data_IF_678077250566
#
_entry.id   IF_678077250566
#
_cell.length_a   1.000
_cell.length_b   1.000
_cell.length_c   1.000
_cell.angle_alpha   90.00
_cell.angle_beta   90.00
_cell.angle_gamma   90.00
#
_symmetry.space_group_name_H-M   'P 1'
#
loop_
_entity.id
_entity.type
_entity.pdbx_description
1 polymer ?
#
# COMPACT_ATOMS: atom_id res chain seq x y z
N UNK A 1 -69.24 -29.72 -27.43
CA UNK A 1 -68.83 -29.78 -26.44
C UNK A 1 -67.60 -28.52 -25.84
N UNK A 2 -68.28 -28.08 -24.96
CA UNK A 2 -67.50 -27.08 -24.07
C UNK A 2 -66.22 -27.10 -22.34
N UNK A 3 -65.85 -27.06 -22.69
CA UNK A 3 -64.61 -27.41 -21.79
C UNK A 3 -65.14 -26.38 -20.28
N UNK A 4 -65.13 -26.73 -19.26
CA UNK A 4 -65.05 -26.34 -18.33
C UNK A 4 -64.45 -25.15 -17.68
N UNK A 5 -64.91 -24.31 -17.19
CA UNK A 5 -63.63 -23.17 -16.38
C UNK A 5 -62.95 -23.46 -15.00
N UNK A 6 -61.86 -22.76 -15.48
CA UNK A 6 -60.26 -23.09 -14.59
C UNK A 6 -60.83 -22.14 -13.10
N UNK A 7 -60.36 -22.72 -11.85
CA UNK A 7 -60.94 -22.25 -10.84
C UNK A 7 -59.70 -21.01 -10.34
N UNK A 8 -59.78 -19.78 -9.84
CA UNK A 8 -59.15 -19.05 -9.72
C UNK A 8 -58.27 -19.19 -8.74
N UNK A 9 -56.89 -19.68 -8.89
CA UNK A 9 -54.95 -19.30 -8.50
C UNK A 9 -55.30 -18.22 -7.21
N UNK A 10 -56.01 -18.86 -5.76
CA UNK A 10 -55.48 -17.80 -4.96
C UNK A 10 -53.89 -17.88 -4.37
N UNK A 11 -53.63 -16.68 -4.66
CA UNK A 11 -51.97 -16.15 -4.52
C UNK A 11 -52.20 -16.21 -2.36
N UNK A 12 -51.83 -16.90 -2.39
CA UNK A 12 -51.54 -17.14 -0.36
C UNK A 12 -50.23 -16.21 -0.59
N UNK A 13 -49.95 -14.85 0.30
CA UNK A 13 -49.11 -13.91 0.65
C UNK A 13 -48.26 -14.70 1.86
N UNK A 14 -47.41 -15.30 1.04
CA UNK A 14 -46.18 -15.39 1.92
C UNK A 14 -45.50 -14.27 2.53
N UNK A 15 -45.95 -14.06 3.45
CA UNK A 15 -45.10 -13.06 4.65
C UNK A 15 -44.04 -13.40 4.82
N UNK A 16 -42.55 -12.35 3.96
CA UNK A 16 -41.09 -12.76 3.99
C UNK A 16 -41.23 -11.26 5.31
N UNK A 17 -40.40 -12.91 6.26
CA UNK A 17 -39.97 -12.61 7.68
C UNK A 17 -39.40 -11.39 7.55
N UNK A 18 -38.91 -9.77 7.33
CA UNK A 18 -38.62 -9.33 7.40
C UNK A 18 -37.14 -9.42 8.63
N UNK A 19 -36.22 -9.89 8.23
CA UNK A 19 -35.02 -9.73 9.06
C UNK A 19 -34.39 -7.98 9.63
N UNK A 20 -35.04 -7.91 10.92
CA UNK A 20 -34.68 -6.75 11.50
C UNK A 20 -33.42 -6.74 11.46
N UNK A 21 -32.42 -6.54 10.01
CA UNK A 21 -30.45 -6.69 10.54
C UNK A 21 -31.18 -5.22 11.67
N UNK A 22 -30.39 -5.54 12.79
CA UNK A 22 -29.91 -4.85 13.55
C UNK A 22 -28.70 -3.82 12.91
N UNK A 23 -29.25 -2.17 13.06
CA UNK A 23 -27.53 -1.26 12.41
C UNK A 23 -26.92 -1.64 12.94
N UNK A 24 -25.74 -2.08 12.54
CA UNK A 24 -24.23 -2.25 12.66
C UNK A 24 -23.62 -0.98 13.30
N UNK A 25 -23.50 -0.82 14.65
CA UNK A 25 -22.39 0.35 14.76
C UNK A 25 -21.49 0.91 13.83
N UNK A 26 -21.85 1.44 13.17
CA UNK A 26 -20.69 2.05 12.09
C UNK A 26 -20.04 2.87 13.16
N UNK A 27 -18.82 3.14 12.81
CA UNK A 27 -18.25 3.85 14.01
C UNK A 27 -18.06 4.91 13.10
N UNK A 28 -18.92 6.18 13.51
CA UNK A 28 -18.88 7.50 12.93
C UNK A 28 -18.19 8.20 13.04
N UNK A 29 -17.13 8.64 12.66
CA UNK A 29 -15.77 9.47 13.02
C UNK A 29 -16.62 10.96 12.86
N UNK A 30 -15.98 11.60 13.88
CA UNK A 30 -16.90 12.78 13.50
C UNK A 30 -16.02 13.94 12.14
N UNK A 31 -16.75 15.01 12.23
CA UNK A 31 -16.85 15.42 10.71
C UNK A 31 -15.36 16.42 10.41
N UNK A 32 -14.43 16.50 11.81
CA UNK A 32 -13.03 17.02 11.53
C UNK A 32 -12.59 15.59 12.04
N UNK A 33 -12.15 14.50 12.34
CA UNK A 33 -11.49 13.28 11.87
C UNK A 33 -11.55 12.97 10.50
N UNK A 34 -12.81 12.84 9.85
CA UNK A 34 -13.66 12.46 8.84
C UNK A 34 -12.14 13.89 7.64
N UNK A 35 -12.25 14.65 7.78
CA UNK A 35 -11.66 15.70 7.18
C UNK A 35 -10.38 15.62 6.87
N UNK A 36 -9.63 15.37 8.17
CA UNK A 36 -8.41 14.88 8.37
C UNK A 36 -8.06 13.41 7.56
N UNK A 37 -8.82 12.39 7.86
CA UNK A 37 -8.69 11.13 7.07
C UNK A 37 -8.40 11.38 5.57
N UNK A 38 -9.81 12.41 5.23
CA UNK A 38 -9.54 12.53 3.36
C UNK A 38 -8.23 13.15 3.16
N UNK A 39 -7.59 14.23 4.04
CA UNK A 39 -6.53 14.90 3.70
C UNK A 39 -4.84 14.06 3.65
N UNK A 40 -4.77 12.90 4.67
CA UNK A 40 -4.35 11.70 4.66
C UNK A 40 -4.03 11.05 3.71
N UNK A 41 -5.23 10.76 3.06
CA UNK A 41 -5.45 9.61 2.01
C UNK A 41 -4.75 10.58 0.61
N UNK A 42 -5.19 11.91 0.73
CA UNK A 42 -4.83 13.25 -0.76
C UNK A 42 -3.51 12.73 -0.49
N UNK A 43 -2.83 13.87 0.51
CA UNK A 43 -1.44 13.75 0.55
C UNK A 43 -0.25 12.42 0.06
N UNK A 44 -0.94 11.21 0.42
CA UNK A 44 -0.62 9.92 0.03
C UNK A 44 -0.49 9.41 -1.15
N UNK A 45 -1.81 10.23 -1.81
CA UNK A 45 -2.04 9.52 -3.42
C UNK A 45 -1.33 10.20 -4.37
N UNK A 46 -0.70 11.92 -3.81
CA UNK A 46 -0.32 12.53 -4.35
C UNK A 46 1.83 12.31 -4.29
N UNK A 47 1.93 12.02 -3.07
CA UNK A 47 3.41 11.30 -2.80
C UNK A 47 3.26 10.31 -4.09
N UNK A 48 2.24 9.57 -3.76
CA UNK A 48 2.61 8.07 -4.57
C UNK A 48 2.59 8.04 -6.37
N UNK A 49 1.81 9.58 -6.76
CA UNK A 49 2.08 10.09 -8.06
C UNK A 49 3.39 10.57 -8.58
N UNK A 50 4.33 11.57 -7.74
CA UNK A 50 5.21 11.63 -7.85
C UNK A 50 6.24 10.56 -8.10
N UNK A 51 6.05 9.95 -6.92
CA UNK A 51 7.04 8.58 -7.24
C UNK A 51 6.98 7.91 -8.54
N UNK A 52 5.72 7.68 -9.01
CA UNK A 52 5.41 6.91 -10.06
C UNK A 52 6.14 7.62 -11.03
N UNK A 53 6.10 8.87 -11.68
CA UNK A 53 6.80 9.63 -12.45
C UNK A 53 8.67 9.74 -12.28
N UNK A 54 8.85 9.54 -10.84
CA UNK A 54 10.00 8.99 -10.86
C UNK A 54 10.46 8.14 -11.57
N UNK A 55 9.68 6.90 -11.05
CA UNK A 55 10.18 5.40 -11.22
C UNK A 55 10.10 5.24 -12.52
N UNK A 56 9.44 5.46 -13.70
CA UNK A 56 8.79 5.85 -15.05
C UNK A 56 10.32 6.33 -15.66
N UNK A 57 10.46 7.93 -15.06
CA UNK A 57 11.56 8.56 -15.32
C UNK A 57 12.89 7.44 -15.55
N UNK A 58 13.38 6.97 -14.04
CA UNK A 58 14.36 5.92 -13.87
C UNK A 58 14.30 4.68 -14.88
N UNK A 59 13.08 4.13 -15.16
CA UNK A 59 13.10 2.98 -16.16
C UNK A 59 13.74 3.82 -17.75
N UNK A 60 12.66 4.74 -17.92
CA UNK A 60 13.60 5.34 -19.56
C UNK A 60 14.85 5.91 -19.29
N UNK A 61 15.55 6.01 -18.41
CA UNK A 61 17.11 5.86 -18.33
C UNK A 61 17.81 4.41 -18.30
N UNK A 62 16.81 3.92 -18.37
CA UNK A 62 17.73 2.17 -18.10
C UNK A 62 18.44 1.54 -16.90
N UNK A 63 17.22 2.74 -15.92
CA UNK A 63 17.86 2.19 -14.30
C UNK A 63 16.58 1.71 -13.94
N UNK A 64 15.86 1.47 -14.37
CA UNK A 64 14.44 -0.11 -14.35
C UNK A 64 14.96 -1.22 -13.76
N UNK A 65 16.44 -1.71 -14.29
CA UNK A 65 16.22 -3.47 -14.50
C UNK A 65 15.88 -3.85 -16.01
N UNK A 66 15.97 -4.91 -15.71
CA UNK A 66 15.23 -5.74 -16.39
C UNK A 66 13.70 -5.93 -16.77
N UNK A 67 12.86 -5.14 -17.65
CA UNK A 67 11.68 -5.48 -17.81
C UNK A 67 11.80 -6.87 -18.54
N UNK A 68 10.59 -8.09 -18.42
CA UNK A 68 10.65 -9.06 -18.92
C UNK A 68 10.27 -9.23 -20.80
N UNK A 69 10.23 -8.15 -20.92
CA UNK A 69 10.15 -8.01 -22.51
C UNK A 69 11.35 -8.11 -23.60
N UNK A 70 12.61 -7.59 -22.71
CA UNK A 70 13.76 -7.74 -23.45
C UNK A 70 14.72 -9.74 -22.96
N UNK A 71 14.26 -9.83 -22.40
CA UNK A 71 14.95 -11.31 -22.51
C UNK A 71 15.16 -11.46 -23.53
N UNK A 72 15.70 -11.36 -24.58
CA UNK A 72 16.48 -12.00 -25.34
C UNK A 72 17.63 -12.80 -24.83
N UNK A 73 17.54 -13.89 -24.83
CA UNK A 73 18.54 -15.02 -24.01
C UNK A 73 19.89 -14.94 -25.43
N UNK A 74 20.30 -13.81 -25.11
CA UNK A 74 21.63 -14.31 -25.56
C UNK A 74 22.29 -15.12 -24.60
N UNK A 75 22.84 -16.24 -25.04
CA UNK A 75 23.49 -17.45 -24.75
C UNK A 75 25.04 -16.72 -24.55
N UNK A 76 25.38 -15.20 -24.02
CA UNK A 76 26.47 -15.18 -23.51
C UNK A 76 26.28 -14.24 -22.55
N UNK A 77 26.41 -15.04 -21.25
CA UNK A 77 25.98 -14.46 -19.83
C UNK A 77 26.15 -12.77 -19.47
N UNK A 78 25.56 -12.31 -20.54
CA UNK A 78 25.90 -10.72 -20.28
C UNK A 78 25.11 -11.09 -18.57
N UNK A 79 25.53 -9.84 -17.39
CA UNK A 79 24.84 -9.56 -16.02
C UNK A 79 23.82 -9.00 -16.37
N UNK A 80 22.99 -9.62 -16.08
CA UNK A 80 21.61 -9.38 -15.56
C UNK A 80 21.43 -7.83 -14.94
N UNK A 81 21.12 -6.70 -16.25
CA UNK A 81 21.31 -5.73 -15.24
C UNK A 81 20.18 -5.22 -13.88
N UNK A 82 20.62 -5.68 -12.68
CA UNK A 82 19.91 -5.35 -11.66
C UNK A 82 19.69 -3.73 -11.53
N UNK A 83 18.58 -3.25 -10.96
CA UNK A 83 17.63 -2.25 -11.56
C UNK A 83 18.85 -1.11 -10.34
N UNK A 84 18.54 0.36 -10.41
CA UNK A 84 19.55 0.79 -9.79
C UNK A 84 18.64 0.90 -8.21
N UNK A 85 19.56 1.69 -6.78
CA UNK A 85 19.21 1.88 -5.87
C UNK A 85 17.77 2.54 -5.67
N UNK A 86 17.74 3.66 -6.20
CA UNK A 86 16.41 4.60 -6.27
C UNK A 86 15.63 4.59 -6.97
N UNK A 87 15.44 3.47 -8.29
CA UNK A 87 14.44 2.79 -8.80
C UNK A 87 13.79 1.64 -7.59
N UNK A 88 14.92 1.32 -6.87
CA UNK A 88 14.35 -0.12 -5.66
C UNK A 88 13.45 1.12 -4.66
N UNK A 89 14.35 1.73 -4.23
CA UNK A 89 13.41 2.89 -2.93
C UNK A 89 12.42 3.64 -3.56
N UNK A 90 11.72 4.11 -4.71
CA UNK A 90 10.48 4.34 -5.03
C UNK A 90 9.67 3.13 -4.90
N UNK A 91 10.10 2.18 -5.69
CA UNK A 91 8.93 0.82 -5.42
C UNK A 91 8.55 0.58 -3.99
N UNK A 92 9.81 0.47 -3.05
CA UNK A 92 9.50 -0.19 -1.52
C UNK A 92 8.81 0.95 -1.21
N UNK A 93 8.63 2.47 -1.53
CA UNK A 93 7.97 3.51 -1.30
C UNK A 93 6.49 3.20 -1.48
N UNK A 94 6.04 2.72 -2.96
CA UNK A 94 4.81 3.25 -3.25
C UNK A 94 3.88 1.93 -2.80
N UNK A 95 5.37 0.82 -2.16
CA UNK A 95 4.52 -0.44 -1.94
C UNK A 95 4.10 -0.09 -0.38
N UNK A 96 4.78 0.77 0.53
CA UNK A 96 4.74 0.50 1.87
C UNK A 96 3.25 1.89 1.94
N UNK A 97 3.18 3.07 1.07
CA UNK A 97 2.28 3.57 1.29
C UNK A 97 0.87 2.88 1.10
N UNK A 98 0.65 2.34 -0.26
CA UNK A 98 -0.53 1.42 -0.94
C UNK A 98 -0.40 0.04 0.11
N UNK A 99 -0.17 -0.54 1.04
CA UNK A 99 -0.06 -1.28 2.14
C UNK A 99 -0.51 -0.26 3.32
N UNK A 100 -0.51 0.83 3.44
CA UNK A 100 -1.11 1.96 4.71
C UNK A 100 -2.58 1.92 4.64
N UNK A 101 -2.85 2.46 3.19
CA UNK A 101 -3.63 2.36 1.93
C UNK A 101 -4.99 1.78 2.04
N UNK A 102 -4.75 0.28 2.04
CA UNK A 102 -5.51 -0.64 2.18
C UNK A 102 -5.49 -1.25 3.48
N UNK A 103 -5.02 -1.08 4.37
CA UNK A 103 -5.08 -1.48 5.97
C UNK A 103 -6.27 -0.52 6.54
N UNK A 104 -6.58 0.96 6.07
CA UNK A 104 -7.12 2.22 6.65
C UNK A 104 -8.61 1.28 6.24
N UNK A 105 -8.46 1.23 5.23
CA UNK A 105 -10.03 0.68 4.11
C UNK A 105 -10.77 -0.69 4.98
N UNK A 106 -9.01 -1.46 5.15
CA UNK A 106 -9.88 -2.65 5.63
C UNK A 106 -9.76 -2.48 7.23
N UNK A 107 -9.38 -1.33 8.16
CA UNK A 107 -9.53 -1.35 9.41
C UNK A 107 -11.64 -0.43 9.26
N UNK A 108 -11.91 0.25 8.54
CA UNK A 108 -13.66 0.56 7.67
C UNK A 108 -14.34 -0.21 7.85
N UNK A 109 -14.21 -1.37 7.15
CA UNK A 109 -14.94 -2.39 6.92
C UNK A 109 -14.91 -3.73 7.90
N UNK A 110 -13.68 -3.59 8.74
CA UNK A 110 -13.94 -5.00 9.74
C UNK A 110 -14.18 -4.33 11.12
N UNK A 111 -15.32 -4.02 11.77
CA UNK A 111 -16.04 -3.86 12.97
C UNK A 111 -15.59 -4.33 13.79
N UNK A 112 -15.32 -6.22 13.50
CA UNK A 112 -14.95 -6.67 14.48
C UNK A 112 -13.10 -7.18 14.62
N UNK A 113 -12.51 -6.60 13.48
CA UNK A 113 -11.12 -7.21 13.72
C UNK A 113 -10.04 -6.54 14.68
N UNK A 114 -9.39 -7.63 15.49
CA UNK A 114 -8.32 -7.42 16.85
C UNK A 114 -7.07 -6.99 15.78
N UNK A 115 -7.23 -6.51 14.81
CA UNK A 115 -6.10 -5.58 14.02
C UNK A 115 -6.13 -4.23 14.51
N UNK A 116 -4.67 -3.95 15.16
CA UNK A 116 -4.78 -2.32 15.68
C UNK A 116 -4.73 -1.53 14.27
N UNK A 117 -5.76 -0.22 14.09
CA UNK A 117 -5.12 0.45 12.77
C UNK A 117 -3.93 0.62 13.01
N UNK A 118 -3.34 1.02 11.41
CA UNK A 118 -2.19 1.22 11.34
C UNK A 118 -2.36 2.92 11.89
N UNK A 119 -0.91 3.33 13.02
CA UNK A 119 -0.66 4.42 13.29
C UNK A 119 -0.28 5.60 12.30
N UNK A 120 -0.01 5.23 10.83
CA UNK A 120 0.50 5.40 9.95
C UNK A 120 1.35 5.39 9.28
N UNK A 121 1.72 5.53 7.57
CA UNK A 121 2.96 5.16 6.78
C UNK A 121 4.12 4.43 7.40
N UNK A 122 4.41 3.42 6.85
CA UNK A 122 5.77 2.93 7.02
C UNK A 122 6.76 4.00 6.98
N UNK A 123 6.94 4.56 5.84
CA UNK A 123 7.61 5.33 5.28
C UNK A 123 7.53 6.82 5.74
N UNK A 124 7.90 7.72 6.19
CA UNK A 124 7.73 9.25 6.80
C UNK A 124 9.02 10.48 5.94
N UNK A 125 9.91 9.85 5.34
CA UNK A 125 10.35 10.85 5.16
C UNK A 125 10.98 10.41 3.57
N UNK A 126 11.34 12.12 2.83
CA UNK A 126 12.23 11.51 1.53
C UNK A 126 13.64 11.02 1.22
N UNK A 127 13.75 10.39 0.65
CA UNK A 127 14.61 9.92 0.07
C UNK A 127 15.75 11.23 -0.29
N UNK A 128 17.41 11.58 -0.24
CA UNK A 128 18.12 12.89 -0.20
C UNK A 128 17.94 12.98 -1.71
N UNK A 129 17.47 11.75 -2.67
CA UNK A 129 17.86 12.12 -4.23
C UNK A 129 16.29 12.34 -4.71
N UNK A 130 15.70 12.61 -3.99
CA UNK A 130 13.97 12.64 -4.27
C UNK A 130 13.73 14.40 -5.06
N UNK A 131 12.82 14.85 -5.71
CA UNK A 131 12.63 16.07 -5.96
C UNK A 131 12.31 17.22 -4.95
N UNK A 132 12.32 18.51 -4.92
CA UNK A 132 12.22 19.06 -3.99
C UNK A 132 10.65 19.30 -3.34
N UNK A 133 9.65 19.67 -4.89
CA UNK A 133 8.44 19.28 -4.55
C UNK A 133 7.74 17.46 -3.74
N UNK A 134 9.02 16.30 -4.20
CA UNK A 134 8.30 15.52 -3.12
C UNK A 134 8.78 15.57 -1.18
N UNK A 135 9.69 16.12 -1.52
CA UNK A 135 10.38 16.71 0.05
C UNK A 135 9.02 17.01 0.81
N UNK A 136 8.83 18.23 0.08
CA UNK A 136 7.68 19.37 0.25
C UNK A 136 6.24 18.16 1.00
N UNK A 137 5.94 17.65 0.14
CA UNK A 137 5.20 16.64 -0.01
C UNK A 137 5.12 15.93 1.28
N UNK A 138 6.36 14.58 1.54
CA UNK A 138 6.53 14.44 3.13
C UNK A 138 6.14 15.10 4.20
N UNK A 139 7.36 16.55 3.82
CA UNK A 139 6.79 17.59 5.02
C UNK A 139 5.26 17.84 5.60
N UNK A 140 4.49 17.40 4.44
CA UNK A 140 3.00 17.91 4.88
C UNK A 140 2.59 16.51 5.62
N UNK A 141 2.91 15.40 4.74
CA UNK A 141 2.56 13.91 5.38
C UNK A 141 2.88 14.02 6.73
N UNK A 142 4.34 14.67 7.16
CA UNK A 142 4.68 14.60 8.70
C UNK A 142 3.65 15.13 9.88
N UNK A 143 3.20 16.31 9.10
CA UNK A 143 2.04 17.43 9.85
C UNK A 143 0.79 16.49 10.37
N UNK A 144 0.42 15.84 9.18
CA UNK A 144 -0.64 14.82 9.80
C UNK A 144 -0.61 13.96 10.14
N UNK A 145 0.41 13.42 10.71
CA UNK A 145 1.10 12.20 11.86
C UNK A 145 1.67 12.71 13.01
N UNK A 146 1.40 13.32 13.56
CA UNK A 146 1.94 14.35 14.45
C UNK A 146 2.44 12.74 15.50
N UNK A 147 4.24 12.91 16.30
CA UNK A 147 4.49 11.65 16.63
C UNK A 147 4.73 10.43 16.43
N UNK A 148 4.43 10.60 15.16
CA UNK A 148 4.79 9.27 14.07
C UNK A 148 5.75 8.84 13.39
N UNK A 149 6.93 8.47 13.23
CA UNK A 149 8.20 8.47 12.28
C UNK A 149 8.52 7.54 11.53
N UNK A 150 7.41 6.63 11.12
CA UNK A 150 7.21 5.52 10.21
C UNK A 150 8.09 4.11 11.50
N UNK A 151 8.15 3.34 9.88
CA UNK A 151 8.85 2.11 10.89
C UNK A 151 10.11 2.40 10.35
N UNK A 152 10.57 2.05 11.88
CA UNK A 152 12.34 2.16 11.64
C UNK A 152 12.47 0.93 11.46
N UNK A 153 12.82 0.32 9.97
CA UNK A 153 13.58 -1.07 9.62
C UNK A 153 14.49 -1.02 10.40
N UNK A 154 14.95 -1.54 11.19
CA UNK A 154 15.86 -2.50 11.87
C UNK A 154 16.69 -3.16 10.65
N UNK A 155 17.38 -2.94 10.20
CA UNK A 155 18.60 -3.53 9.15
C UNK A 155 19.37 -4.54 9.83
N UNK A 156 19.21 -5.81 9.40
CA UNK A 156 20.17 -6.89 10.25
C UNK A 156 21.45 -6.33 10.04
N UNK A 157 22.37 -6.98 11.13
CA UNK A 157 23.40 -6.27 11.13
C UNK A 157 24.19 -6.97 9.71
N UNK A 158 24.98 -6.26 8.83
CA UNK A 158 25.43 -6.78 8.04
C UNK A 158 26.61 -7.27 8.40
N UNK A 159 27.00 -8.67 8.13
CA UNK A 159 27.68 -9.44 8.36
C UNK A 159 29.04 -8.84 7.95
N UNK A 160 29.72 -7.98 9.55
CA UNK A 160 30.70 -7.65 8.97
C UNK A 160 31.57 -9.00 9.50
N UNK A 161 32.59 -9.28 8.44
CA UNK A 161 34.23 -9.61 7.68
C UNK A 161 34.17 -10.39 9.30
N UNK A 162 33.89 -11.68 9.57
CA UNK A 162 34.69 -12.36 10.68
C UNK A 162 36.26 -12.55 9.77
N UNK A 163 37.18 -11.44 11.36
CA UNK A 163 38.57 -11.96 10.73
C UNK A 163 39.20 -13.18 10.71
N UNK A 164 39.45 -13.94 10.24
CA UNK A 164 40.22 -15.14 9.95
C UNK A 164 41.45 -15.33 10.63
N UNK A 165 41.82 -16.41 11.59
CA UNK A 165 42.52 -16.32 12.93
C UNK A 165 44.17 -15.98 11.95
N UNK A 166 44.84 -15.14 12.39
CA UNK A 166 46.44 -15.68 11.96
C UNK A 166 46.63 -16.56 13.09
N UNK A 167 47.55 -17.59 12.05
CA UNK A 167 48.21 -18.88 13.04
C UNK A 167 49.26 -18.05 12.90
N UNK A 168 50.57 -17.89 13.87
CA UNK A 168 51.77 -17.58 13.88
C UNK A 168 52.06 -18.60 14.28
N UNK A 169 52.52 -19.56 13.60
CA UNK A 169 53.90 -20.55 14.35
C UNK A 169 55.24 -20.24 14.35
N UNK A 170 55.83 -19.70 15.84
CA UNK A 170 57.19 -20.07 15.33
C UNK A 170 58.26 -21.11 15.37
#
# INVERSE_FOLDING_TARGET
MAAPPLPPYQVQGQSVPQSTTKPIPQRSLSPGAQARERERVSVILDINSEILHEAIRLQEEGKGGLTGSDVSVDQNGADAKLPAMEYVDCMRRLQANLAYLAATVDAHHKTNSKRAEPAGPAIMEASPTHSPDLVEKYGQLQKLFPGWKGLQWKMPPSASSAGGPQNVQA
#
